data_IF_438690602931
#
_entry.id   IF_438690602931
#
_cell.length_a   1.000
_cell.length_b   1.000
_cell.length_c   1.000
_cell.angle_alpha   90.00
_cell.angle_beta   90.00
_cell.angle_gamma   90.00
#
_symmetry.space_group_name_H-M   'P 1'
#
loop_
_entity.id
_entity.type
_entity.pdbx_description
1 polymer ?
#
# COMPACT_ATOMS: atom_id res chain seq x y z
N UNK A 1 -11.54 -0.71 -18.62
CA UNK A 1 -11.11 -1.98 -18.64
C UNK A 1 -11.55 -2.56 -20.45
N UNK A 2 -12.20 -2.83 -20.94
CA UNK A 2 -13.05 -3.05 -22.11
C UNK A 2 -12.04 -2.69 -23.29
N UNK A 3 -11.84 -1.41 -23.47
CA UNK A 3 -10.78 -0.57 -23.89
C UNK A 3 -9.39 -0.30 -24.06
N UNK A 4 -9.21 -0.86 -22.82
CA UNK A 4 -7.40 -1.06 -22.55
C UNK A 4 -7.38 -2.58 -22.71
N UNK A 5 -8.11 -2.97 -23.32
CA UNK A 5 -8.01 -4.78 -24.06
C UNK A 5 -7.87 -5.70 -22.31
N UNK A 6 -7.72 -5.62 -21.34
CA UNK A 6 -8.11 -5.80 -19.98
C UNK A 6 -9.62 -6.93 -19.82
N UNK A 7 -9.45 -7.94 -19.57
CA UNK A 7 -10.63 -8.73 -19.65
C UNK A 7 -11.08 -9.36 -18.52
N UNK A 8 -10.34 -8.59 -17.40
CA UNK A 8 -10.59 -9.44 -16.13
C UNK A 8 -10.34 -8.00 -15.15
N UNK A 9 -10.62 -7.45 -13.83
CA UNK A 9 -10.12 -6.68 -13.03
C UNK A 9 -8.76 -7.50 -12.18
N UNK A 10 -8.69 -8.45 -11.88
CA UNK A 10 -7.53 -9.15 -11.91
C UNK A 10 -6.43 -9.18 -12.84
N UNK A 11 -6.42 -8.84 -13.73
CA UNK A 11 -5.69 -8.54 -14.87
C UNK A 11 -5.30 -7.12 -15.15
N UNK A 12 -5.64 -6.10 -13.97
CA UNK A 12 -5.56 -5.03 -13.53
C UNK A 12 -4.10 -4.86 -13.18
N UNK A 13 -3.03 -4.97 -13.62
CA UNK A 13 -1.96 -4.58 -12.62
C UNK A 13 -1.59 -3.50 -12.49
N UNK A 14 -0.10 -2.81 -11.73
CA UNK A 14 -0.01 -1.23 -11.36
C UNK A 14 0.39 -0.87 -12.44
N UNK A 15 0.94 -0.76 -13.11
CA UNK A 15 1.85 -0.15 -14.47
C UNK A 15 0.53 0.38 -15.36
N UNK A 16 -0.46 0.08 -15.42
CA UNK A 16 -1.59 0.30 -16.10
C UNK A 16 -2.24 2.23 -15.47
N UNK A 17 -1.73 2.14 -14.49
CA UNK A 17 -2.66 3.52 -13.55
C UNK A 17 -1.64 4.27 -13.40
N UNK A 18 -1.30 5.84 -14.57
CA UNK A 18 -0.74 6.47 -14.70
C UNK A 18 -1.06 7.47 -13.15
N UNK A 19 -0.24 7.75 -12.49
CA UNK A 19 0.21 9.35 -12.10
C UNK A 19 0.84 10.54 -12.52
N UNK A 20 0.04 11.57 -12.02
CA UNK A 20 1.05 12.77 -11.71
C UNK A 20 1.51 13.05 -11.15
N UNK A 21 2.73 12.55 -10.34
CA UNK A 21 3.57 13.11 -8.94
C UNK A 21 3.56 14.68 -8.67
N UNK A 22 4.30 15.21 -10.04
CA UNK A 22 4.93 16.54 -9.68
C UNK A 22 4.03 17.88 -10.79
N UNK A 23 4.31 18.78 -11.11
CA UNK A 23 3.97 19.30 -12.07
C UNK A 23 4.37 18.98 -13.30
N UNK A 24 5.89 18.47 -13.48
CA UNK A 24 6.83 17.36 -14.36
C UNK A 24 6.73 16.17 -14.67
N UNK A 25 6.80 15.38 -13.60
CA UNK A 25 6.51 13.88 -13.55
C UNK A 25 5.19 13.21 -13.58
N UNK A 26 5.55 11.90 -14.25
CA UNK A 26 4.32 11.14 -14.01
C UNK A 26 5.17 9.70 -14.04
N UNK A 27 4.40 8.81 -12.71
CA UNK A 27 5.07 7.65 -12.97
C UNK A 27 3.39 6.26 -12.72
N UNK A 28 3.87 5.02 -13.26
CA UNK A 28 2.69 4.56 -12.75
C UNK A 28 2.78 3.89 -11.26
N UNK A 29 1.53 3.31 -10.93
CA UNK A 29 1.44 2.99 -9.74
C UNK A 29 2.62 2.21 -9.55
N UNK A 30 3.22 0.98 -9.57
CA UNK A 30 4.37 0.22 -9.33
C UNK A 30 5.66 0.84 -9.05
N UNK A 31 5.85 2.15 -9.04
CA UNK A 31 6.71 3.46 -8.72
C UNK A 31 6.45 3.79 -8.17
N UNK A 32 5.42 4.13 -7.45
CA UNK A 32 5.19 5.01 -6.17
C UNK A 32 4.49 4.31 -5.09
N UNK A 33 4.32 3.13 -5.01
CA UNK A 33 3.52 2.22 -4.37
C UNK A 33 4.62 0.95 -3.96
N UNK A 34 4.75 0.00 -2.47
CA UNK A 34 4.80 -0.90 -2.59
C UNK A 34 3.64 -2.00 -1.99
N UNK A 35 3.61 -2.58 -3.55
CA UNK A 35 3.03 -3.55 -3.36
C UNK A 35 2.82 -4.77 -2.93
N UNK A 36 2.14 -5.00 -1.83
CA UNK A 36 1.86 -6.18 -0.80
C UNK A 36 1.82 -7.59 -1.46
N UNK A 37 2.65 -8.14 -1.55
CA UNK A 37 2.34 -10.21 -1.88
C UNK A 37 1.52 -10.31 -0.98
N UNK A 38 0.57 -11.57 -1.60
CA UNK A 38 -0.06 -12.27 -0.71
C UNK A 38 0.14 -12.61 0.72
N UNK A 39 -0.38 -12.56 1.74
CA UNK A 39 -0.05 -12.69 3.04
C UNK A 39 0.99 -11.86 3.37
N UNK A 40 1.65 -11.22 2.97
CA UNK A 40 3.13 -10.59 3.39
C UNK A 40 2.64 -9.64 5.47
N UNK A 41 1.77 -9.52 4.84
CA UNK A 41 1.40 -8.93 6.71
C UNK A 41 1.01 -9.98 7.49
N UNK A 42 1.42 -10.97 7.11
CA UNK A 42 1.26 -11.57 7.92
C UNK A 42 2.36 -13.09 8.10
N UNK A 43 3.30 -12.13 7.65
CA UNK A 43 4.71 -12.66 7.74
C UNK A 43 6.21 -11.85 8.71
N UNK A 44 7.01 -12.37 9.07
CA UNK A 44 7.89 -11.53 9.76
C UNK A 44 8.68 -11.66 8.81
N UNK A 45 9.73 -10.71 7.94
CA UNK A 45 9.83 -9.37 9.03
C UNK A 45 8.65 -8.73 8.01
N UNK A 46 7.91 -7.62 9.24
CA UNK A 46 6.91 -6.65 8.39
C UNK A 46 7.42 -5.93 7.53
N UNK A 47 6.75 -5.45 6.41
CA UNK A 47 7.43 -4.01 5.27
C UNK A 47 7.29 -3.05 6.31
N UNK A 48 8.34 -2.42 5.74
CA UNK A 48 8.91 -1.20 6.66
C UNK A 48 7.71 -0.70 6.15
N UNK A 49 7.14 0.12 5.37
CA UNK A 49 5.70 0.49 4.97
C UNK A 49 4.59 0.33 5.74
N UNK A 50 4.42 -0.52 6.30
CA UNK A 50 3.65 -0.79 6.99
C UNK A 50 3.97 -1.56 8.40
N UNK A 51 4.67 -1.61 8.53
CA UNK A 51 5.04 -2.03 10.28
C UNK A 51 4.71 -1.12 11.26
N UNK A 52 4.49 0.17 10.89
CA UNK A 52 3.87 1.01 12.43
C UNK A 52 2.67 0.32 12.27
N UNK A 53 2.20 1.11 11.12
CA UNK A 53 0.62 0.85 11.27
C UNK A 53 0.33 -0.67 11.37
N UNK A 54 0.71 -1.69 11.44
CA UNK A 54 0.31 -3.02 11.91
C UNK A 54 0.94 -3.26 13.49
N UNK A 55 1.67 -2.38 13.94
CA UNK A 55 1.91 -2.49 15.12
C UNK A 55 1.14 -1.84 16.37
N UNK A 56 0.26 -1.01 15.63
CA UNK A 56 -0.84 -0.30 15.90
C UNK A 56 -2.69 -0.33 15.73
N UNK A 57 -2.36 -1.60 14.44
CA UNK A 57 -3.67 -2.22 14.41
C UNK A 57 -4.23 -3.18 15.41
N UNK A 58 -5.32 -2.90 15.36
CA UNK A 58 -5.90 -4.25 16.69
C UNK A 58 -7.36 -5.11 15.49
N UNK A 59 -7.07 -6.00 16.17
CA UNK A 59 -8.25 -7.11 15.19
C UNK A 59 -9.38 -6.75 15.73
N UNK A 60 -9.82 -6.31 17.34
CA UNK A 60 -11.15 -6.20 18.27
C UNK A 60 -11.87 -4.68 17.46
N UNK A 61 -10.63 -3.79 17.24
CA UNK A 61 -11.48 -2.76 16.97
C UNK A 61 -10.24 -2.06 15.67
N UNK A 62 -11.52 -0.59 15.23
CA UNK A 62 -11.13 0.02 14.31
C UNK A 62 -10.77 1.33 14.54
N UNK A 63 -11.18 1.80 15.58
CA UNK A 63 -10.80 2.94 16.32
C UNK A 63 -9.44 3.81 16.21
N UNK A 64 -9.13 4.91 16.41
CA UNK A 64 -7.68 5.44 16.43
C UNK A 64 -7.48 5.12 17.72
N UNK A 65 -5.99 4.66 17.64
CA UNK A 65 -4.92 4.73 18.76
C UNK A 65 -4.21 5.85 18.84
N UNK A 66 -4.62 6.58 19.68
CA UNK A 66 -3.27 7.77 19.52
C UNK A 66 -2.49 6.93 20.38
N UNK A 67 -1.29 7.32 19.26
CA UNK A 67 0.17 6.76 19.14
C UNK A 67 1.26 7.48 20.31
N UNK A 68 1.43 6.21 21.41
CA UNK A 68 2.62 6.66 22.68
C UNK A 68 3.80 6.06 21.95
N UNK A 69 3.77 6.04 20.48
CA UNK A 69 5.24 5.84 19.34
C UNK A 69 5.57 7.52 19.77
N UNK A 70 5.68 8.61 20.32
CA UNK A 70 6.44 9.98 20.29
C UNK A 70 7.96 9.89 21.34
N UNK A 71 8.01 8.75 21.94
CA UNK A 71 9.08 8.87 23.17
C UNK A 71 10.17 7.78 23.46
N UNK A 72 10.60 7.25 22.34
CA UNK A 72 12.04 6.13 22.31
C UNK A 72 13.16 7.26 22.32
N UNK A 73 13.61 8.15 22.71
CA UNK A 73 14.90 8.77 22.61
C UNK A 73 15.54 8.70 23.89
#
# INVERSE_FOLDING_TARGET
MGAMGIRSPENLQPWHIMRRISPTEVYHYGEIYDFLEDGELLREPLPPTYARAMQAASPDTFDHVPGELTMAG
#
